data_IF_193771022689
#
_entry.id   IF_193771022689
#
_cell.length_a   1.000
_cell.length_b   1.000
_cell.length_c   1.000
_cell.angle_alpha   90.00
_cell.angle_beta   90.00
_cell.angle_gamma   90.00
#
_symmetry.space_group_name_H-M   'P 1'
#
loop_
_entity.id
_entity.type
_entity.pdbx_description
1 polymer ?
#
# COMPACT_ATOMS: atom_id res chain seq x y z
N UNK A 1 -10.54 -12.38 25.74
CA UNK A 1 -10.75 -10.93 25.19
C UNK A 1 -9.44 -10.98 23.84
N UNK A 2 -9.68 -10.81 22.72
CA UNK A 2 -8.66 -10.53 21.69
C UNK A 2 -7.84 -9.29 22.04
N UNK A 3 -6.22 -9.49 22.59
CA UNK A 3 -5.90 -8.27 22.83
C UNK A 3 -5.30 -7.06 21.95
N UNK A 4 -6.36 -6.24 21.57
CA UNK A 4 -6.49 -5.35 20.57
C UNK A 4 -5.45 -3.85 20.84
N UNK A 5 -4.77 -4.33 22.09
CA UNK A 5 -4.07 -3.24 22.62
C UNK A 5 -2.72 -2.91 22.34
N UNK A 6 -2.16 -4.70 21.18
CA UNK A 6 -0.72 -4.45 20.99
C UNK A 6 -0.47 -4.39 19.46
N UNK A 7 -0.13 -3.10 19.21
CA UNK A 7 -0.04 -2.77 17.74
C UNK A 7 1.64 -3.30 17.20
N UNK A 8 1.59 -4.42 16.82
CA UNK A 8 3.25 -4.59 15.58
C UNK A 8 3.34 -4.05 14.34
N UNK A 9 4.38 -3.45 13.93
CA UNK A 9 4.33 -2.84 13.36
C UNK A 9 6.08 -3.03 12.01
N UNK A 10 6.18 -4.44 12.46
CA UNK A 10 7.08 -5.02 11.97
C UNK A 10 6.53 -5.85 10.57
N UNK A 11 7.62 -5.75 9.67
CA UNK A 11 7.00 -6.04 8.44
C UNK A 11 6.04 -7.48 8.31
N UNK A 12 7.02 -8.31 9.00
CA UNK A 12 6.60 -9.90 9.16
C UNK A 12 5.04 -9.95 9.94
N UNK A 13 4.69 -8.65 10.38
CA UNK A 13 3.86 -8.87 11.59
C UNK A 13 2.31 -8.16 10.89
N UNK A 14 2.71 -7.46 9.93
CA UNK A 14 1.64 -6.81 8.60
C UNK A 14 1.18 -7.70 7.23
N UNK A 15 2.16 -8.23 6.93
CA UNK A 15 2.26 -8.85 5.95
C UNK A 15 2.61 -10.24 5.64
N UNK A 16 1.91 -11.35 4.87
CA UNK A 16 2.28 -12.48 4.43
C UNK A 16 2.87 -12.49 3.54
N UNK A 17 4.59 -12.40 3.05
CA UNK A 17 5.23 -11.68 1.99
C UNK A 17 5.43 -13.06 0.79
N UNK A 18 4.59 -14.29 0.99
CA UNK A 18 4.49 -15.56 0.17
C UNK A 18 3.79 -14.82 -0.84
N UNK A 19 2.56 -13.50 -0.93
CA UNK A 19 2.31 -12.54 -1.86
C UNK A 19 3.03 -11.85 -2.48
N UNK A 20 4.56 -11.58 -2.54
CA UNK A 20 4.75 -10.35 -3.64
C UNK A 20 5.99 -11.41 -3.81
N UNK A 21 6.65 -10.50 -5.18
CA UNK A 21 8.16 -10.67 -5.19
C UNK A 21 9.32 -9.91 -5.20
N UNK A 22 8.55 -8.90 -4.10
CA UNK A 22 9.48 -8.20 -3.45
C UNK A 22 9.67 -8.80 -1.96
N UNK A 23 9.33 -10.05 -1.84
CA UNK A 23 9.92 -10.92 -0.70
C UNK A 23 11.22 -10.65 -0.45
N UNK A 24 12.50 -11.35 -1.17
CA UNK A 24 13.35 -11.03 -0.54
C UNK A 24 14.11 -10.09 -0.43
N UNK A 25 13.35 -8.44 -0.14
CA UNK A 25 14.21 -7.56 -0.06
C UNK A 25 13.11 -7.40 1.68
N UNK A 26 11.52 -7.29 1.22
CA UNK A 26 11.26 -7.26 2.59
C UNK A 26 11.90 -8.45 3.44
N UNK A 27 12.10 -9.43 3.24
CA UNK A 27 12.21 -10.16 5.05
C UNK A 27 13.78 -9.51 5.72
N UNK A 28 14.11 -8.67 4.88
CA UNK A 28 15.47 -8.05 5.87
C UNK A 28 14.91 -6.73 5.76
N UNK A 29 13.81 -6.14 5.75
CA UNK A 29 13.39 -4.72 6.52
C UNK A 29 12.80 -5.34 7.86
N UNK A 30 12.62 -4.61 8.87
CA UNK A 30 12.28 -4.77 10.25
C UNK A 30 10.86 -3.76 9.71
N UNK A 31 10.72 -2.63 9.15
CA UNK A 31 9.28 -2.27 9.55
C UNK A 31 9.24 -1.79 7.42
N UNK A 32 8.22 -2.04 7.17
CA UNK A 32 7.86 -1.72 5.83
C UNK A 32 8.14 -0.20 5.30
N UNK A 33 8.28 0.61 5.78
CA UNK A 33 8.46 1.42 4.91
C UNK A 33 10.08 1.74 4.59
N UNK A 34 11.08 1.03 5.09
CA UNK A 34 12.53 0.74 4.82
C UNK A 34 12.42 0.34 3.34
N UNK A 35 11.53 -0.20 2.67
CA UNK A 35 11.81 -0.57 1.59
C UNK A 35 11.77 0.96 0.45
N UNK A 36 10.48 2.23 1.10
CA UNK A 36 10.21 2.92 -0.07
C UNK A 36 11.33 3.95 -0.83
N UNK A 37 12.59 3.74 -0.29
CA UNK A 37 14.04 4.16 -0.94
C UNK A 37 14.56 3.25 -2.53
N UNK A 38 14.14 2.06 -2.24
CA UNK A 38 14.96 0.86 -2.68
C UNK A 38 14.03 0.18 -3.99
N UNK A 39 12.36 0.79 -3.97
CA UNK A 39 11.51 0.24 -4.77
C UNK A 39 11.75 0.45 -6.46
N UNK A 40 12.35 1.34 -6.76
CA UNK A 40 13.16 1.65 -8.04
C UNK A 40 13.97 0.59 -8.61
N UNK A 41 15.21 0.07 -7.60
CA UNK A 41 15.79 -0.67 -8.05
C UNK A 41 15.64 -2.03 -7.90
N UNK A 42 14.37 -2.26 -6.95
CA UNK A 42 13.80 -3.53 -6.43
C UNK A 42 13.44 -4.39 -7.22
N UNK A 43 12.19 -3.32 -8.52
CA UNK A 43 11.90 -3.83 -9.59
C UNK A 43 12.52 -4.14 -10.36
N UNK A 44 13.39 -2.94 -10.77
CA UNK A 44 14.51 -3.39 -11.70
C UNK A 44 15.50 -4.90 -12.19
N UNK A 45 15.31 -5.08 -10.49
CA UNK A 45 16.60 -6.55 -10.42
C UNK A 45 15.50 -7.28 -10.62
N UNK A 46 14.14 -7.45 -10.19
CA UNK A 46 13.12 -8.22 -9.95
C UNK A 46 12.67 -8.40 -11.18
N UNK A 47 12.11 -7.93 -12.13
CA UNK A 47 12.30 -7.16 -13.78
C UNK A 47 13.56 -8.16 -14.77
N UNK A 48 14.69 -7.78 -14.38
CA UNK A 48 15.71 -8.58 -15.24
C UNK A 48 15.61 -10.29 -14.95
N UNK A 49 14.70 -10.87 -14.01
CA UNK A 49 14.83 -12.55 -13.70
C UNK A 49 13.10 -12.89 -14.42
N UNK A 50 12.54 -11.68 -14.60
CA UNK A 50 10.72 -12.15 -15.14
C UNK A 50 11.34 -13.15 -16.12
N UNK A 51 10.44 -14.22 -16.79
CA UNK A 51 10.45 -15.50 -17.56
C UNK A 51 9.90 -14.77 -18.87
N UNK A 52 10.65 -14.69 -20.16
CA UNK A 52 10.05 -14.06 -20.77
C UNK A 52 8.95 -14.73 -21.83
N UNK A 53 8.50 -16.00 -21.73
CA UNK A 53 7.42 -16.90 -21.95
C UNK A 53 6.24 -16.31 -20.85
N UNK A 54 6.18 -15.42 -19.74
CA UNK A 54 5.54 -15.17 -19.28
C UNK A 54 4.77 -13.92 -18.94
N UNK A 55 6.34 -12.65 -19.20
CA UNK A 55 5.91 -11.44 -19.42
C UNK A 55 6.70 -10.34 -20.56
N UNK A 56 5.62 -9.44 -21.08
CA UNK A 56 6.22 -9.17 -22.12
C UNK A 56 7.24 -8.12 -21.28
N UNK A 57 8.30 -7.23 -22.30
CA UNK A 57 8.72 -6.03 -21.81
C UNK A 57 8.87 -5.30 -22.97
N UNK A 58 7.77 -4.13 -22.97
CA UNK A 58 7.13 -3.42 -24.02
C UNK A 58 8.41 -1.89 -24.42
N UNK A 59 8.73 -1.56 -23.09
CA UNK A 59 9.87 -0.65 -22.94
C UNK A 59 10.85 -0.47 -21.89
N UNK A 60 11.59 -0.04 -21.80
CA UNK A 60 13.30 -0.29 -20.50
C UNK A 60 12.40 -0.26 -18.94
N UNK A 61 12.79 -1.01 -18.59
CA UNK A 61 12.32 -1.56 -17.16
C UNK A 61 10.59 -1.07 -16.86
N UNK A 62 9.70 -1.50 -18.14
CA UNK A 62 8.48 -1.97 -17.84
C UNK A 62 8.50 -3.20 -18.11
N UNK A 63 7.93 -4.75 -17.64
CA UNK A 63 7.47 -5.45 -17.27
C UNK A 63 5.74 -5.85 -17.38
N UNK A 64 5.26 -6.47 -17.84
CA UNK A 64 3.40 -6.63 -18.41
C UNK A 64 3.30 -8.07 -18.35
N UNK A 65 2.55 -8.46 -16.88
CA UNK A 65 2.67 -10.27 -17.71
C UNK A 65 1.55 -10.48 -18.83
N UNK A 66 1.75 -11.38 -19.57
CA UNK A 66 0.97 -12.00 -20.70
C UNK A 66 -0.51 -12.03 -20.39
N UNK A 67 -0.98 -12.19 -19.33
CA UNK A 67 -2.07 -12.44 -18.74
C UNK A 67 -2.65 -11.33 -18.27
N UNK A 68 -1.95 -10.34 -18.11
CA UNK A 68 -2.75 -8.83 -17.63
C UNK A 68 -3.42 -8.50 -18.44
N UNK A 69 -4.43 -7.45 -18.07
CA UNK A 69 -5.07 -7.05 -18.90
C UNK A 69 -5.05 -4.95 -18.70
N UNK A 70 -4.37 -4.62 -19.72
CA UNK A 70 -4.09 -3.19 -19.66
C UNK A 70 -5.33 -2.62 -20.94
N UNK A 71 -5.48 -1.48 -20.05
CA UNK A 71 -6.54 -0.89 -21.18
C UNK A 71 -5.76 0.43 -21.98
N UNK A 72 -6.21 0.46 -23.38
CA UNK A 72 -5.31 1.44 -23.97
C UNK A 72 -4.92 2.74 -23.69
N UNK A 73 -5.96 3.49 -22.74
CA UNK A 73 -5.90 4.56 -22.31
C UNK A 73 -5.08 4.92 -20.95
N UNK A 74 -4.78 3.91 -20.60
CA UNK A 74 -3.75 3.65 -19.35
C UNK A 74 -2.32 4.20 -19.83
N UNK A 75 -1.75 5.14 -18.38
CA UNK A 75 -0.62 5.02 -18.72
C UNK A 75 0.42 4.06 -17.62
N UNK A 76 1.56 3.60 -18.38
CA UNK A 76 2.09 2.74 -17.74
C UNK A 76 3.67 3.31 -17.62
N UNK A 77 4.38 4.27 -16.60
CA UNK A 77 5.67 4.47 -16.43
C UNK A 77 7.01 3.67 -15.91
N UNK A 78 7.66 4.11 -15.95
CA UNK A 78 8.95 2.82 -15.75
C UNK A 78 9.50 3.49 -14.32
N UNK A 79 10.27 2.78 -13.54
CA UNK A 79 9.95 1.55 -13.81
C UNK A 79 8.81 0.65 -12.98
N UNK A 80 8.63 0.02 -13.69
CA UNK A 80 7.05 -0.83 -13.72
C UNK A 80 7.09 -2.46 -13.61
N UNK A 81 6.26 -3.19 -12.60
CA UNK A 81 5.81 -4.26 -13.41
C UNK A 81 4.59 -4.57 -12.73
N UNK A 82 4.01 -5.30 -13.43
CA UNK A 82 2.42 -5.79 -13.89
C UNK A 82 2.18 -7.03 -13.47
N UNK A 83 1.86 -7.91 -12.49
CA UNK A 83 1.65 -9.06 -12.34
C UNK A 83 0.47 -9.71 -13.26
N UNK A 84 0.45 -11.37 -13.04
CA UNK A 84 -0.31 -12.27 -13.61
C UNK A 84 -1.79 -11.88 -13.55
N UNK A 85 -2.95 -11.69 -14.60
CA UNK A 85 -4.45 -11.61 -14.46
C UNK A 85 -4.82 -10.26 -13.60
N UNK A 86 -4.06 -9.59 -13.37
CA UNK A 86 -3.56 -7.94 -12.93
C UNK A 86 -4.53 -7.43 -14.17
N UNK A 87 -5.67 -6.31 -13.63
CA UNK A 87 -6.48 -5.37 -14.36
C UNK A 87 -6.14 -3.99 -14.18
N UNK A 88 -5.27 -3.66 -15.04
CA UNK A 88 -5.23 -1.88 -15.23
C UNK A 88 -6.18 -1.22 -16.23
N UNK A 89 -6.65 -0.82 -15.68
CA UNK A 89 -8.57 0.05 -16.34
C UNK A 89 -7.89 1.32 -16.89
N UNK A 90 -9.35 1.36 -17.53
CA UNK A 90 -9.23 2.88 -18.25
C UNK A 90 -8.85 4.34 -17.81
N UNK A 91 -8.02 4.93 -18.04
CA UNK A 91 -7.58 6.48 -17.53
C UNK A 91 -6.69 5.94 -16.13
N UNK A 92 -6.34 4.82 -16.19
CA UNK A 92 -5.23 4.70 -14.99
C UNK A 92 -3.84 5.33 -14.84
N UNK A 93 -2.82 6.13 -14.36
CA UNK A 93 -1.76 6.66 -14.05
C UNK A 93 -1.00 5.86 -13.29
N UNK A 94 -0.43 5.16 -13.86
CA UNK A 94 0.98 4.39 -13.54
C UNK A 94 2.51 4.97 -13.00
N UNK A 95 2.74 6.32 -12.45
CA UNK A 95 3.78 6.91 -12.47
C UNK A 95 5.11 6.41 -12.97
N UNK A 96 5.32 5.26 -12.19
CA UNK A 96 6.76 4.56 -11.91
C UNK A 96 6.62 4.77 -10.73
N UNK A 97 8.45 3.45 -10.64
CA UNK A 97 8.76 3.12 -9.35
C UNK A 97 6.94 2.03 -8.76
N UNK A 98 6.29 1.27 -9.57
CA UNK A 98 4.97 0.60 -8.86
C UNK A 98 5.34 -0.89 -9.26
N UNK A 99 5.54 -1.82 -8.06
CA UNK A 99 5.56 -3.26 -8.40
C UNK A 99 4.04 -3.61 -8.16
N UNK A 100 3.39 -3.75 -9.25
CA UNK A 100 1.60 -4.54 -8.82
C UNK A 100 1.43 -6.13 -8.96
N UNK A 101 1.30 -6.74 -8.19
CA UNK A 101 1.38 -8.30 -7.74
C UNK A 101 0.38 -9.13 -8.90
N UNK A 102 -0.04 -9.85 -8.31
CA UNK A 102 -0.72 -11.04 -9.61
C UNK A 102 -2.30 -10.57 -9.18
N UNK A 103 -3.50 -10.74 -9.84
CA UNK A 103 -4.89 -10.19 -9.77
C UNK A 103 -5.15 -9.36 -9.21
N UNK A 104 -4.48 -8.34 -9.41
CA UNK A 104 -4.66 -6.91 -8.57
C UNK A 104 -5.60 -5.91 -9.46
N UNK A 105 -6.47 -5.25 -9.12
CA UNK A 105 -6.60 -4.47 -9.44
C UNK A 105 -6.58 -2.32 -9.57
N UNK A 106 -5.90 -2.07 -10.56
CA UNK A 106 -5.30 -0.70 -10.94
C UNK A 106 -6.78 0.07 -11.69
N UNK A 107 -7.96 0.74 -10.72
CA UNK A 107 -8.99 1.13 -11.15
C UNK A 107 -8.87 2.11 -12.45
N UNK A 108 -9.90 2.94 -12.76
CA UNK A 108 -10.50 4.61 -13.28
C UNK A 108 -9.43 5.60 -12.39
N UNK A 109 -8.97 6.34 -13.41
CA UNK A 109 -8.07 7.11 -12.50
C UNK A 109 -7.40 7.44 -10.98
N UNK A 110 -7.06 6.16 -11.31
CA UNK A 110 -6.13 5.83 -9.59
C UNK A 110 -4.53 5.96 -10.26
N UNK A 111 -4.00 6.65 -9.73
CA UNK A 111 -2.45 7.11 -9.88
C UNK A 111 -2.16 6.10 -8.73
N UNK A 112 -0.52 5.78 -9.36
CA UNK A 112 0.67 4.75 -8.81
C UNK A 112 2.04 5.22 -8.27
N UNK A 113 2.66 5.71 -7.75
CA UNK A 113 3.56 6.44 -6.98
C UNK A 113 4.24 5.62 -6.36
N UNK A 114 5.85 5.34 -6.61
CA UNK A 114 6.87 4.66 -5.86
C UNK A 114 5.86 4.02 -4.83
N UNK A 115 5.27 2.55 -4.86
CA UNK A 115 4.56 1.53 -4.28
C UNK A 115 4.87 0.35 -4.53
N UNK A 116 4.21 -0.79 -3.71
CA UNK A 116 4.21 -1.97 -4.20
C UNK A 116 2.56 -2.72 -3.70
N UNK A 117 1.99 -3.33 -4.63
CA UNK A 117 0.90 -3.61 -4.17
C UNK A 117 1.04 -5.10 -3.98
N UNK A 118 0.84 -6.06 -3.08
CA UNK A 118 0.48 -7.28 -2.96
C UNK A 118 -0.82 -8.19 -4.07
N UNK A 119 -0.65 -8.96 -3.75
CA UNK A 119 -1.20 -9.95 -5.13
C UNK A 119 -2.94 -9.90 -4.63
N UNK A 120 -3.59 -9.53 -5.29
CA UNK A 120 -4.81 -9.17 -5.07
C UNK A 120 -5.20 -7.98 -4.30
N UNK A 121 -4.33 -7.13 -4.25
CA UNK A 121 -5.15 -5.65 -4.11
C UNK A 121 -5.37 -4.82 -4.87
N UNK A 122 -6.62 -4.18 -4.33
CA UNK A 122 -7.52 -3.81 -5.30
C UNK A 122 -7.27 -1.99 -4.86
N UNK A 123 -7.23 -1.26 -5.81
CA UNK A 123 -7.55 0.28 -6.07
C UNK A 123 -8.32 0.96 -6.98
N UNK A 124 -9.70 0.41 -6.85
CA UNK A 124 -10.81 0.31 -8.33
C UNK A 124 -10.70 1.90 -8.93
N UNK A 125 -11.21 2.57 -8.25
CA UNK A 125 -11.87 3.96 -8.06
C UNK A 125 -10.88 5.11 -7.91
N UNK A 126 -10.24 6.30 -8.49
CA UNK A 126 -10.01 7.47 -8.34
C UNK A 126 -9.09 7.62 -6.87
N UNK A 127 -8.17 6.38 -7.00
CA UNK A 127 -7.13 6.37 -5.31
C UNK A 127 -6.06 6.99 -6.03
N UNK A 128 -5.15 7.48 -4.80
CA UNK A 128 -3.83 7.84 -5.12
C UNK A 128 -3.04 6.82 -4.03
N UNK A 129 -2.39 6.54 -4.43
CA UNK A 129 -1.26 5.36 -3.60
C UNK A 129 0.12 5.86 -4.18
N UNK A 130 0.88 6.61 -3.22
CA UNK A 130 2.40 7.31 -3.13
C UNK A 130 2.92 6.73 -1.95
N UNK A 131 4.14 6.60 -2.33
CA UNK A 131 5.37 6.74 -0.93
C UNK A 131 4.50 5.49 -0.44
N UNK A 132 4.14 3.86 -0.39
CA UNK A 132 3.12 3.22 -0.16
C UNK A 132 3.37 1.77 -0.06
N UNK A 133 3.29 0.47 0.96
CA UNK A 133 3.15 -0.70 0.50
C UNK A 133 1.49 -1.06 1.14
N UNK A 134 0.85 -1.64 0.35
CA UNK A 134 -0.24 -2.53 0.33
C UNK A 134 -0.42 -3.77 0.52
N UNK A 135 -0.64 -4.27 1.45
CA UNK A 135 -0.94 -5.76 1.60
C UNK A 135 -1.58 -6.95 0.96
N UNK A 136 -1.01 -8.13 0.84
CA UNK A 136 -2.51 -9.28 0.03
C UNK A 136 -4.23 -8.58 0.54
N UNK A 137 -4.48 -8.86 -0.93
CA UNK A 137 -5.99 -8.64 -0.92
C UNK A 137 -6.42 -7.46 -0.07
N UNK A 138 -5.63 -6.29 0.01
CA UNK A 138 -5.46 -5.02 0.59
C UNK A 138 -7.00 -4.19 -0.43
N UNK A 139 -8.21 -3.28 -0.13
CA UNK A 139 -8.86 -2.77 -0.60
C UNK A 139 -8.98 -1.24 -0.32
N UNK A 140 -8.68 -0.86 -1.53
CA UNK A 140 -9.34 0.82 -0.75
C UNK A 140 -9.83 1.32 -2.02
N UNK A 141 -11.70 1.78 -0.99
CA UNK A 141 -12.90 2.07 -1.66
C UNK A 141 -12.72 3.58 -2.64
N UNK A 142 -13.32 3.68 -3.08
CA UNK A 142 -13.51 5.02 -4.15
C UNK A 142 -12.86 6.32 -3.75
N UNK A 143 -11.90 6.75 -3.80
CA UNK A 143 -11.76 8.19 -3.93
C UNK A 143 -10.96 8.33 -2.65
N UNK A 144 -10.22 7.30 -1.74
CA UNK A 144 -9.55 7.04 -0.79
C UNK A 144 -8.19 7.07 -1.30
N UNK A 145 -7.21 7.85 -0.16
CA UNK A 145 -5.59 8.23 -0.70
C UNK A 145 -4.69 8.33 0.33
N UNK A 146 -3.73 7.90 -0.03
CA UNK A 146 -2.29 7.80 0.85
C UNK A 146 -2.27 9.21 0.49
N UNK A 147 -1.91 10.39 1.68
CA UNK A 147 -1.16 11.18 1.48
C UNK A 147 0.07 11.29 1.89
N UNK A 148 1.17 11.46 1.08
CA UNK A 148 2.37 11.17 1.46
C UNK A 148 3.52 12.24 1.91
N UNK A 149 2.86 13.58 2.17
CA UNK A 149 4.06 14.86 2.37
C UNK A 149 3.05 15.47 3.54
N UNK A 150 3.93 15.66 4.56
CA UNK A 150 3.40 16.66 5.63
C UNK A 150 3.20 17.93 5.55
N UNK A 151 1.84 18.99 5.56
CA UNK A 151 2.20 20.28 5.18
C UNK A 151 3.74 20.79 5.35
N UNK A 152 3.64 20.75 7.11
CA UNK A 152 5.16 21.79 7.27
C UNK A 152 6.91 20.43 6.48
N UNK A 153 6.30 19.89 5.65
CA UNK A 153 7.80 19.30 4.96
C UNK A 153 8.49 18.46 6.05
N UNK A 154 8.04 18.14 7.68
CA UNK A 154 8.97 17.45 8.41
C UNK A 154 8.93 16.29 8.24
N UNK A 155 10.32 15.39 8.58
CA UNK A 155 10.18 13.57 8.53
C UNK A 155 8.74 13.69 9.20
N UNK A 156 8.56 12.05 8.46
CA UNK A 156 7.41 11.35 9.09
C UNK A 156 7.74 10.69 10.54
N UNK A 157 6.71 11.10 11.00
CA UNK A 157 6.98 10.25 12.76
C UNK A 157 5.90 9.06 12.70
N UNK A 158 6.31 7.90 13.18
CA UNK A 158 4.86 6.61 12.89
C UNK A 158 4.79 6.91 14.52
N UNK A 159 3.43 7.12 15.03
CA UNK A 159 3.04 6.80 16.37
C UNK A 159 1.38 6.53 16.41
N UNK A 160 1.36 5.90 17.66
CA UNK A 160 -0.23 5.13 17.75
C UNK A 160 -1.61 6.31 16.91
N UNK A 161 -2.63 5.68 16.46
CA UNK A 161 -3.58 6.67 16.32
C UNK A 161 -4.21 6.91 17.22
N UNK A 162 -5.15 8.38 17.32
CA UNK A 162 -5.42 8.95 17.93
C UNK A 162 -6.58 8.59 18.28
N UNK A 163 -6.92 8.60 19.94
CA UNK A 163 -8.33 7.15 20.54
C UNK A 163 -7.65 6.52 20.29
N UNK A 164 -6.78 5.79 20.46
CA UNK A 164 -6.01 4.84 21.00
C UNK A 164 -4.59 4.61 22.00
N UNK A 165 -4.63 4.39 23.15
CA UNK A 165 -3.32 4.17 23.91
C UNK A 165 -2.57 3.04 23.35
N UNK A 166 -1.93 2.85 22.17
CA UNK A 166 -0.87 2.56 22.01
C UNK A 166 0.48 2.33 22.80
N UNK A 167 1.09 0.92 22.70
CA UNK A 167 1.90 0.63 23.69
C UNK A 167 3.52 0.41 22.96
N UNK A 168 3.61 1.45 21.98
CA UNK A 168 4.77 2.08 21.49
C UNK A 168 5.31 3.56 21.39
N UNK A 169 6.70 3.63 21.48
CA UNK A 169 7.05 5.14 21.67
C UNK A 169 6.70 5.51 19.80
N UNK A 170 6.86 6.89 19.88
CA UNK A 170 6.64 7.43 18.21
C UNK A 170 8.34 7.32 17.63
N UNK A 171 8.31 6.45 16.21
CA UNK A 171 9.18 6.13 15.76
C UNK A 171 9.38 6.70 14.57
N UNK A 172 10.18 7.67 14.80
CA UNK A 172 10.93 8.50 13.45
C UNK A 172 11.35 7.44 12.25
N UNK A 173 10.49 8.18 11.00
CA UNK A 173 11.24 7.07 10.08
C UNK A 173 12.23 7.85 8.93
N UNK A 174 13.01 9.31 9.33
CA UNK A 174 13.92 9.72 9.08
C UNK A 174 12.97 10.50 7.36
N UNK A 175 12.26 10.22 7.33
CA UNK A 175 11.47 10.28 5.50
C UNK A 175 10.52 11.51 5.30
N UNK A 176 10.88 11.97 4.73
CA UNK A 176 9.89 13.05 4.12
C UNK A 176 8.34 13.00 3.33
N UNK A 177 8.72 11.70 2.55
CA UNK A 177 7.62 10.85 1.61
C UNK A 177 7.65 9.80 2.79
N UNK A 178 6.03 9.30 2.47
CA UNK A 178 5.80 8.17 3.15
C UNK A 178 4.38 8.73 3.23
N UNK A 179 3.43 7.64 2.50
CA UNK A 179 2.19 7.36 2.41
C UNK A 179 1.05 6.27 3.58
N UNK A 180 1.24 5.41 3.36
CA UNK A 180 0.39 4.33 4.03
C UNK A 180 1.21 2.95 3.84
N UNK A 181 1.01 1.84 5.07
CA UNK A 181 1.24 0.64 5.28
C UNK A 181 -0.47 0.37 5.34
N UNK A 182 -0.62 -0.66 4.44
CA UNK A 182 -1.89 -1.54 4.35
C UNK A 182 -1.49 -3.04 5.11
N UNK A 183 -1.86 -3.65 6.15
CA UNK A 183 -1.51 -4.38 6.27
C UNK A 183 -2.51 -5.79 5.53
N UNK A 184 -2.44 -6.92 5.57
CA UNK A 184 -3.09 -7.77 5.03
C UNK A 184 -4.45 -7.97 4.97
N UNK A 185 -5.62 -8.19 4.02
CA UNK A 185 -6.88 -7.91 4.11
C UNK A 185 -7.70 -6.54 5.12
N UNK A 186 -6.61 -5.40 4.84
CA UNK A 186 -7.22 -4.12 5.48
C UNK A 186 -7.98 -3.39 4.37
N UNK A 187 -9.32 -2.86 4.66
CA UNK A 187 -10.07 -2.43 4.39
C UNK A 187 -10.30 -1.05 4.06
N UNK A 188 -10.07 0.03 3.02
CA UNK A 188 -10.25 1.42 3.49
C UNK A 188 -11.68 2.19 2.66
N UNK A 189 -12.52 2.42 3.96
CA UNK A 189 -13.92 3.01 3.06
C UNK A 189 -13.43 4.10 2.03
N UNK A 190 -14.58 4.38 1.49
CA UNK A 190 -14.48 5.25 0.13
C UNK A 190 -14.58 7.01 1.16
N UNK A 191 -13.27 7.77 -0.38
CA UNK A 191 -13.10 8.90 0.26
C UNK A 191 -12.67 9.24 1.52
N UNK A 192 -11.45 8.25 2.18
CA UNK A 192 -10.79 8.28 3.63
C UNK A 192 -9.58 8.72 3.03
N UNK A 193 -8.77 9.48 4.12
CA UNK A 193 -7.35 9.68 3.53
C UNK A 193 -6.61 9.61 5.01
N UNK A 194 -5.57 8.45 4.52
CA UNK A 194 -4.64 8.19 5.58
C UNK A 194 -3.57 9.07 5.16
N UNK A 195 -2.89 10.04 6.41
CA UNK A 195 -2.40 10.73 6.85
C UNK A 195 -0.83 10.32 6.54
N UNK A 196 0.12 11.39 6.32
CA UNK A 196 1.44 10.23 6.07
C UNK A 196 2.12 9.76 7.25
N UNK A 197 2.25 8.31 6.73
CA UNK A 197 2.88 7.52 8.16
C UNK A 197 1.72 6.59 8.63
N UNK A 198 0.65 6.87 7.94
CA UNK A 198 -0.47 5.94 8.63
C UNK A 198 -0.11 4.07 8.69
N UNK A 199 -0.17 3.45 9.10
CA UNK A 199 -0.66 2.09 9.14
C UNK A 199 -1.69 1.53 9.81
N UNK A 200 -2.37 0.79 8.85
CA UNK A 200 -3.48 0.10 9.13
C UNK A 200 -3.40 -1.34 9.34
N UNK A 201 -3.61 -1.57 10.66
CA UNK A 201 -3.21 -3.49 11.07
C UNK A 201 -3.85 -4.41 10.19
N UNK A 202 -3.20 -5.72 10.11
CA UNK A 202 -4.13 -6.61 9.21
C UNK A 202 -5.60 -6.93 9.44
N UNK A 203 -6.50 -6.89 8.58
CA UNK A 203 -8.12 -7.47 8.79
C UNK A 203 -8.53 -6.03 9.50
N UNK A 204 -8.26 -4.70 9.34
CA UNK A 204 -8.53 -3.84 10.05
C UNK A 204 -9.55 -2.79 8.67
N UNK A 205 -10.60 -2.41 9.32
CA UNK A 205 -11.65 -1.75 8.76
C UNK A 205 -11.78 -0.04 8.58
N UNK A 206 -11.59 0.43 7.92
CA UNK A 206 -11.72 1.73 8.06
C UNK A 206 -12.74 2.25 7.76
N UNK A 207 -13.55 3.03 8.22
CA UNK A 207 -15.34 3.56 7.90
C UNK A 207 -14.90 4.57 6.71
N UNK A 208 -15.51 4.79 5.81
CA UNK A 208 -15.95 5.86 5.12
C UNK A 208 -15.88 7.19 5.51
N UNK A 209 -15.13 8.10 4.76
CA UNK A 209 -14.86 9.64 4.63
C UNK A 209 -14.54 9.95 6.22
N UNK A 210 -13.19 8.79 6.74
CA UNK A 210 -12.12 8.88 7.51
C UNK A 210 -11.08 9.40 7.30
N UNK A 211 -10.57 10.26 8.48
CA UNK A 211 -9.19 11.13 8.33
C UNK A 211 -8.14 10.59 9.49
N UNK A 212 -8.04 9.06 8.91
CA UNK A 212 -6.70 8.40 9.85
C UNK A 212 -4.98 8.93 9.65
N UNK A 213 -4.56 8.92 11.16
CA UNK A 213 -3.16 9.27 11.37
C UNK A 213 -2.67 8.51 12.43
N UNK A 214 -1.46 8.17 12.23
CA UNK A 214 -0.96 7.22 12.79
C UNK A 214 -1.52 5.27 12.72
N UNK A 215 -0.64 4.85 13.48
CA UNK A 215 -0.95 3.20 13.25
C UNK A 215 -2.18 2.84 14.08
N UNK A 216 -2.82 1.95 13.65
CA UNK A 216 -4.40 1.78 13.74
C UNK A 216 -4.06 0.01 14.02
N UNK A 217 -4.90 -1.08 14.75
CA UNK A 217 -4.43 -2.29 15.20
C UNK A 217 -4.63 -3.26 14.12
N UNK A 218 -4.17 -4.39 13.98
CA UNK A 218 -4.66 -5.47 13.25
C UNK A 218 -6.54 -5.55 14.18
N UNK A 219 -7.33 -6.25 13.18
CA UNK A 219 -8.39 -6.77 13.50
C UNK A 219 -9.55 -5.85 13.92
N UNK A 220 -9.60 -4.49 13.86
CA UNK A 220 -10.00 -3.46 14.50
C UNK A 220 -10.71 -2.97 13.03
N UNK A 221 -12.05 -1.99 13.56
CA UNK A 221 -12.70 -1.43 13.07
C UNK A 221 -12.37 0.38 13.57
N UNK A 222 -12.21 1.16 12.27
CA UNK A 222 -11.63 2.55 12.83
C UNK A 222 -12.94 3.51 12.30
N UNK A 223 -13.45 4.31 13.12
CA UNK A 223 -14.55 5.02 12.79
C UNK A 223 -14.23 6.40 13.14
N UNK A 224 -14.65 7.47 11.91
CA UNK A 224 -14.29 9.17 12.30
C UNK A 224 -15.77 9.30 12.86
N UNK A 225 -15.96 10.12 14.06
CA UNK A 225 -16.94 10.73 14.62
C UNK A 225 -16.71 12.03 15.62
N UNK A 226 -17.57 12.02 16.42
CA UNK A 226 -16.88 13.15 17.30
C UNK A 226 -15.72 12.71 18.73
N UNK A 227 -14.65 12.49 17.59
CA UNK A 227 -13.80 11.40 18.24
C UNK A 227 -13.12 10.51 17.14
N UNK A 228 -12.60 10.00 16.76
CA UNK A 228 -11.76 9.12 16.05
C UNK A 228 -11.99 7.81 17.43
N UNK A 229 -13.18 6.69 16.58
CA UNK A 229 -12.83 5.61 17.59
C UNK A 229 -12.69 4.22 16.99
N UNK A 230 -11.69 3.43 17.83
CA UNK A 230 -11.23 2.18 17.38
C UNK A 230 -11.85 1.09 18.16
N UNK A 231 -12.48 -0.11 17.62
CA UNK A 231 -12.81 -1.22 18.27
C UNK A 231 -12.71 -2.23 17.65
N UNK A 232 -12.99 -3.11 18.21
CA UNK A 232 -12.29 -4.55 17.76
C UNK A 232 -13.18 -5.16 17.14
N UNK A 233 -12.87 -5.98 16.16
CA UNK A 233 -13.76 -6.88 15.02
C UNK A 233 -14.31 -7.75 15.55
N UNK A 234 -15.55 -8.40 15.63
CA UNK A 234 -16.09 -9.67 15.93
C UNK A 234 -16.00 -10.60 14.95
#
# INVERSE_FOLDING_TARGET
MKDYNRISLRTQALFDLTHTLARPWLEHTEYPWEILSDIPAVIREIGATLPTDLYDHPAEDIWIAKSATVAPTAFVGAPAIIGENTEVRHGAFIRGSALVGDGCVVGNSTELKNCILFDGTQVPHYNYVGDSVLGYKSHMGAGAITSNVKSDKSPVVVKPASGFEGDFDPIPTGRKKFGAMLGDFAEVGCNSVLNPGTIVGPHTNVYPLSSVRGAVPAGAIFKSGKGSEIVGKE
#
